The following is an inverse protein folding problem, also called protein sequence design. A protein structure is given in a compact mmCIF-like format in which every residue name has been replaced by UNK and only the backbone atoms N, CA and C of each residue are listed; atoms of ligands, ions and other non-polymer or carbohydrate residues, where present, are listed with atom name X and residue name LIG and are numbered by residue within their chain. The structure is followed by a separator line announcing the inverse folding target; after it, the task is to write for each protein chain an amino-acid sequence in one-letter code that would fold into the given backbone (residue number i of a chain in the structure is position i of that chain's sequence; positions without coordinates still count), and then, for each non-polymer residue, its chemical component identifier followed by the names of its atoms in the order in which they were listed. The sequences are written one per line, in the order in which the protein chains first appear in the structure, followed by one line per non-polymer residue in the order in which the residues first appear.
data_IF_868184759902
#
_entry.id   IF_868184759902
#
_cell.length_a   1.000
_cell.length_b   1.000
_cell.length_c   1.000
_cell.angle_alpha   90.00
_cell.angle_beta   90.00
_cell.angle_gamma   90.00
#
_symmetry.space_group_name_H-M   'P 1'
#
loop_
_entity.id
_entity.type
_entity.pdbx_description
1 polymer ?
#
# COMPACT_ATOMS: atom_id res chain seq x y z
N UNK A 1 12.73 25.07 -29.20
CA UNK A 1 13.27 23.92 -28.96
C UNK A 1 14.69 24.39 -28.26
N UNK A 2 15.05 25.13 -28.45
CA UNK A 2 16.45 25.69 -27.78
C UNK A 2 16.26 26.21 -26.20
N UNK A 3 15.12 26.17 -25.57
CA UNK A 3 14.56 27.10 -24.35
C UNK A 3 14.14 25.70 -23.44
N UNK A 4 14.44 24.66 -23.47
CA UNK A 4 13.66 23.66 -23.23
C UNK A 4 15.18 22.80 -22.47
N UNK A 5 16.35 22.63 -23.29
CA UNK A 5 17.43 22.23 -22.78
C UNK A 5 18.13 23.02 -22.03
N UNK A 6 18.24 24.15 -22.35
CA UNK A 6 18.85 25.60 -21.08
C UNK A 6 18.06 25.38 -19.46
N UNK A 7 17.19 24.29 -19.25
CA UNK A 7 16.43 24.42 -18.05
C UNK A 7 16.84 23.18 -17.49
N UNK A 8 17.53 22.29 -17.80
CA UNK A 8 17.88 20.77 -17.52
C UNK A 8 16.71 19.85 -17.14
N UNK A 9 15.53 20.35 -18.22
CA UNK A 9 14.42 19.65 -18.38
C UNK A 9 14.83 18.83 -19.27
N UNK A 10 14.81 17.29 -18.80
CA UNK A 10 14.59 15.75 -19.48
C UNK A 10 13.29 15.84 -20.52
N UNK A 11 13.99 15.77 -21.51
CA UNK A 11 12.70 15.63 -22.23
C UNK A 11 11.77 14.71 -22.02
N UNK A 12 10.49 14.75 -21.95
CA UNK A 12 9.71 13.49 -21.22
C UNK A 12 9.25 13.49 -19.56
N UNK A 13 10.08 14.42 -18.72
CA UNK A 13 9.70 13.87 -17.67
C UNK A 13 8.75 14.48 -16.87
N UNK A 14 8.02 15.32 -18.12
CA UNK A 14 6.49 16.00 -17.00
C UNK A 14 5.76 14.88 -17.79
N UNK A 15 5.72 14.15 -18.64
CA UNK A 15 4.71 13.13 -19.23
C UNK A 15 4.72 11.57 -18.29
N UNK A 16 6.01 11.95 -18.03
CA UNK A 16 6.41 10.28 -16.89
C UNK A 16 5.69 10.59 -15.51
N UNK A 17 5.89 11.87 -14.83
CA UNK A 17 5.57 12.64 -13.40
C UNK A 17 3.74 12.35 -13.79
N UNK A 18 3.50 12.54 -14.93
CA UNK A 18 2.09 13.23 -14.77
C UNK A 18 1.50 11.77 -15.48
N UNK A 19 1.96 10.52 -15.88
CA UNK A 19 1.61 9.00 -15.96
C UNK A 19 1.58 8.47 -14.32
N UNK A 20 2.77 8.79 -13.66
CA UNK A 20 3.08 8.13 -12.73
C UNK A 20 2.10 8.69 -11.35
N UNK A 21 1.74 10.23 -11.38
CA UNK A 21 0.38 10.71 -10.64
C UNK A 21 -0.55 9.96 -11.15
N UNK A 22 -0.76 9.79 -12.22
CA UNK A 22 -1.82 9.32 -12.58
C UNK A 22 -2.45 8.34 -11.69
N UNK A 23 -1.51 7.20 -12.21
CA UNK A 23 -1.57 5.97 -11.51
C UNK A 23 -1.55 6.01 -9.92
N UNK A 24 -1.03 6.97 -9.44
CA UNK A 24 -0.87 7.09 -7.76
C UNK A 24 -2.63 7.06 -7.58
N UNK A 25 -3.56 8.24 -8.21
CA UNK A 25 -4.50 8.69 -7.88
C UNK A 25 -5.45 7.48 -8.04
N UNK A 26 -5.30 6.52 -9.09
CA UNK A 26 -6.12 5.47 -9.06
C UNK A 26 -6.31 5.04 -8.10
N UNK A 27 -4.66 4.08 -7.89
CA UNK A 27 -4.19 3.35 -6.40
C UNK A 27 -4.83 3.71 -5.60
N UNK A 28 -4.83 5.07 -5.14
CA UNK A 28 -5.52 5.84 -3.70
C UNK A 28 -6.94 5.88 -4.25
N UNK A 29 -7.46 5.96 -5.27
CA UNK A 29 -8.89 5.46 -5.45
C UNK A 29 -9.25 3.89 -4.74
N UNK A 30 -8.01 3.05 -5.10
CA UNK A 30 -8.94 1.83 -4.39
C UNK A 30 -8.52 1.52 -3.02
N UNK A 31 -8.43 2.36 -2.37
CA UNK A 31 -9.21 2.45 -0.81
C UNK A 31 -10.07 2.92 -0.69
N UNK A 32 -10.77 3.82 -1.61
CA UNK A 32 -12.49 3.83 -1.29
C UNK A 32 -12.99 2.32 -2.07
N UNK A 33 -12.09 1.29 -3.13
CA UNK A 33 -12.92 0.45 -3.30
C UNK A 33 -12.44 -0.46 -2.17
N UNK A 34 -11.65 -0.56 -1.21
CA UNK A 34 -11.40 -1.53 -0.17
C UNK A 34 -12.38 -0.68 1.12
N UNK A 35 -12.35 -0.03 1.14
CA UNK A 35 -13.52 0.36 1.94
C UNK A 35 -15.18 0.13 1.88
N UNK A 36 -15.57 0.69 0.95
CA UNK A 36 -17.04 -0.53 0.41
C UNK A 36 -16.70 -1.73 -0.10
N UNK A 37 -15.92 -2.35 -0.05
CA UNK A 37 -15.87 -3.89 -0.42
C UNK A 37 -16.49 -4.18 1.27
N UNK A 38 -15.40 -4.02 2.17
CA UNK A 38 -15.37 -3.84 3.59
C UNK A 38 -16.96 -3.73 3.84
N UNK A 39 -17.32 -2.02 3.46
CA UNK A 39 -18.44 -1.73 4.56
C UNK A 39 -19.85 -2.44 3.83
N UNK A 40 -19.65 -3.07 2.40
CA UNK A 40 -21.01 -4.23 2.06
C UNK A 40 -20.60 -5.57 2.64
N UNK A 41 -19.66 -6.13 2.98
CA UNK A 41 -19.57 -7.42 3.27
C UNK A 41 -19.82 -7.61 5.12
N UNK A 42 -19.57 -6.81 5.76
CA UNK A 42 -19.68 -6.83 7.16
C UNK A 42 -21.36 -6.70 7.41
N UNK A 43 -21.44 -7.09 8.69
CA UNK A 43 -22.80 -6.84 9.76
C UNK A 43 -23.31 -5.62 9.23
N UNK A 44 -24.83 -5.17 9.05
CA UNK A 44 -24.36 -3.55 9.37
C UNK A 44 -24.51 -2.94 10.53
N UNK A 45 -24.73 -3.54 11.90
CA UNK A 45 -24.50 -3.05 13.31
C UNK A 45 -22.63 -2.15 13.09
N UNK A 46 -22.06 -2.99 12.04
CA UNK A 46 -20.43 -2.48 12.27
C UNK A 46 -19.64 -1.66 10.30
N UNK A 47 -20.45 -1.27 9.91
CA UNK A 47 -20.63 -0.68 8.93
C UNK A 47 -19.73 0.57 9.40
N UNK A 48 -20.19 1.28 10.44
CA UNK A 48 -19.37 3.02 10.89
C UNK A 48 -18.13 2.46 10.63
N UNK A 49 -17.71 0.97 12.02
CA UNK A 49 -16.55 0.78 12.22
C UNK A 49 -15.76 -0.13 11.03
N UNK A 50 -15.76 -0.23 9.94
CA UNK A 50 -15.40 -1.08 8.69
C UNK A 50 -14.83 0.30 8.34
N UNK A 51 -15.76 1.49 8.12
CA UNK A 51 -15.28 2.60 6.84
C UNK A 51 -14.29 3.48 7.78
N UNK A 52 -14.39 3.78 9.27
CA UNK A 52 -13.26 4.62 10.27
C UNK A 52 -12.12 3.82 9.93
N UNK A 53 -11.87 2.47 9.74
CA UNK A 53 -10.57 2.05 10.01
C UNK A 53 -9.89 1.99 8.73
N UNK A 54 -10.69 2.31 7.55
CA UNK A 54 -10.03 2.21 6.40
C UNK A 54 -9.36 3.40 6.12
N UNK A 55 -10.14 4.53 6.40
CA UNK A 55 -9.68 5.90 6.81
C UNK A 55 -8.69 6.30 7.56
N UNK A 56 -8.66 5.05 9.07
CA UNK A 56 -7.53 5.70 9.55
C UNK A 56 -6.18 5.03 9.44
N UNK A 57 -6.42 3.89 8.54
CA UNK A 57 -5.09 2.78 8.15
C UNK A 57 -4.48 3.92 7.00
N UNK A 58 -5.40 4.08 6.37
CA UNK A 58 -4.32 5.14 5.90
C UNK A 58 -3.63 6.17 5.74
N UNK A 59 -4.53 6.95 7.10
CA UNK A 59 -3.78 8.12 7.39
C UNK A 59 -2.56 7.65 8.43
N UNK A 60 -2.58 6.34 8.98
CA UNK A 60 -1.98 5.85 10.00
C UNK A 60 -0.55 5.60 8.94
N UNK A 61 -1.04 4.82 7.92
CA UNK A 61 0.26 4.06 6.88
C UNK A 61 1.17 5.61 6.12
N UNK A 62 0.34 6.61 6.09
CA UNK A 62 1.20 8.06 6.01
C UNK A 62 1.92 8.50 6.44
N UNK A 63 1.65 8.15 7.61
CA UNK A 63 2.89 8.46 8.57
C UNK A 63 3.49 7.56 8.65
N UNK A 64 3.82 6.16 9.31
CA UNK A 64 4.48 5.32 9.30
C UNK A 64 5.86 5.59 8.11
N UNK A 65 4.90 5.21 6.65
CA UNK A 65 5.75 5.05 5.61
C UNK A 65 6.46 6.40 5.52
N UNK A 66 5.92 7.42 5.30
CA UNK A 66 6.98 9.15 5.28
C UNK A 66 8.16 9.18 6.30
N UNK A 67 7.60 8.74 7.71
CA UNK A 67 8.79 9.10 8.80
C UNK A 67 10.18 7.67 9.06
N UNK A 68 9.28 6.33 8.50
CA UNK A 68 9.96 5.34 8.60
C UNK A 68 10.10 4.90 7.03
N UNK A 69 9.21 4.23 6.94
CA UNK A 69 9.18 3.12 6.21
C UNK A 69 10.07 3.39 4.41
N UNK A 70 9.47 4.59 3.79
CA UNK A 70 10.29 4.64 2.62
C UNK A 70 11.89 4.79 2.98
N UNK A 71 12.33 5.41 4.29
CA UNK A 71 13.76 5.33 4.44
C UNK A 71 14.55 3.61 5.02
N UNK A 72 13.33 2.57 5.12
CA UNK A 72 13.75 1.64 5.04
C UNK A 72 13.69 0.53 3.69
N UNK A 73 13.08 1.15 2.83
CA UNK A 73 12.66 0.64 1.49
C UNK A 73 13.89 0.98 0.67
N UNK A 74 14.21 2.53 0.72
CA UNK A 74 15.09 3.07 -0.36
C UNK A 74 15.87 4.06 0.32
N UNK A 75 15.91 3.64 1.22
CA UNK A 75 17.36 4.74 2.46
C UNK A 75 17.18 6.32 1.98
N UNK A 76 15.74 6.72 2.03
CA UNK A 76 15.46 8.49 1.90
C UNK A 76 14.80 8.51 2.48
N UNK A 77 15.24 9.91 3.01
CA UNK A 77 14.32 10.54 4.41
C UNK A 77 13.48 11.80 3.81
N UNK A 78 12.93 12.70 4.79
CA UNK A 78 12.30 13.65 3.79
C UNK A 78 12.83 14.83 4.23
N UNK A 79 13.50 14.74 5.61
CA UNK A 79 13.46 16.41 6.29
C UNK A 79 15.13 16.67 5.76
N UNK A 80 14.35 17.42 4.64
CA UNK A 80 15.87 18.17 3.86
C UNK A 80 14.97 19.46 3.48
N UNK A 81 16.06 20.28 3.04
CA UNK A 81 15.60 21.81 2.54
C UNK A 81 14.62 21.90 1.29
N UNK A 82 14.13 22.56 0.86
CA UNK A 82 13.22 22.49 0.17
C UNK A 82 13.92 22.18 -1.43
N UNK A 83 15.01 22.96 -1.42
CA UNK A 83 16.35 22.77 -3.12
C UNK A 83 16.67 21.44 -3.13
N UNK A 84 16.93 20.39 -1.91
CA UNK A 84 17.57 18.90 -1.80
C UNK A 84 16.23 18.21 -2.34
N UNK A 85 14.66 18.30 -1.85
CA UNK A 85 13.75 17.59 -1.74
C UNK A 85 13.28 17.90 -3.50
N UNK A 86 13.20 19.33 -3.93
CA UNK A 86 12.95 19.90 -5.33
C UNK A 86 14.18 18.80 -6.47
N UNK A 87 15.24 18.26 -5.85
CA UNK A 87 16.30 18.08 -6.54
C UNK A 87 17.43 19.09 -7.30
N UNK A 88 17.57 20.32 -6.45
CA UNK A 88 17.85 21.17 -7.24
C UNK A 88 19.54 20.85 -5.58
N UNK A 89 19.43 20.73 -5.05
CA UNK A 89 20.74 20.27 -4.35
C UNK A 89 20.68 18.75 -4.00
N UNK A 90 22.21 17.97 -3.92
CA UNK A 90 22.71 17.26 -3.08
C UNK A 90 22.27 17.29 -2.09
N UNK A 91 22.15 16.26 -1.18
CA UNK A 91 22.85 15.97 0.54
C UNK A 91 22.32 14.22 0.90
N UNK A 92 23.52 14.24 1.39
CA UNK A 92 23.99 12.74 1.99
C UNK A 92 22.77 12.03 2.53
N UNK A 93 22.09 10.80 2.09
CA UNK A 93 20.80 10.14 2.32
C UNK A 93 19.51 10.68 1.67
N UNK A 94 19.94 11.96 0.64
CA UNK A 94 19.19 12.64 -0.15
C UNK A 94 19.30 11.99 -1.64
N UNK A 95 18.04 11.30 -2.16
CA UNK A 95 18.08 10.96 -3.45
C UNK A 95 16.48 11.43 -3.99
N UNK A 96 16.44 12.63 -4.30
CA UNK A 96 15.31 13.54 -5.20
C UNK A 96 15.71 13.50 -6.54
N UNK A 97 14.51 12.96 -7.65
CA UNK A 97 14.78 13.53 -8.76
C UNK A 97 14.59 14.77 -9.02
N UNK A 98 14.70 15.76 -10.19
CA UNK A 98 14.05 17.00 -10.39
C UNK A 98 12.67 17.09 -10.64
N UNK A 99 11.98 18.03 -10.76
CA UNK A 99 10.71 18.12 -11.09
C UNK A 99 9.19 17.58 -10.21
N UNK A 100 9.76 16.80 -9.02
CA UNK A 100 8.92 16.71 -8.04
C UNK A 100 8.73 14.83 -8.24
N UNK A 101 9.43 14.10 -9.43
CA UNK A 101 9.46 12.67 -9.71
C UNK A 101 9.42 12.27 -8.51
N UNK A 102 10.66 12.52 -7.94
CA UNK A 102 10.61 11.58 -6.41
C UNK A 102 9.78 11.32 -5.22
N UNK A 103 8.80 12.77 -5.35
CA UNK A 103 7.96 12.68 -4.49
C UNK A 103 6.81 11.76 -4.57
N UNK A 104 6.37 12.26 -6.15
CA UNK A 104 5.06 11.43 -7.17
C UNK A 104 5.62 9.92 -6.62
N UNK A 105 6.49 9.76 -6.99
CA UNK A 105 7.00 7.89 -6.48
C UNK A 105 6.85 7.21 -5.56
N UNK A 106 7.04 8.37 -4.22
CA UNK A 106 6.40 8.32 -2.73
C UNK A 106 5.27 8.36 -2.26
N UNK A 107 4.68 9.30 -3.22
CA UNK A 107 3.06 9.12 -2.83
C UNK A 107 2.27 7.93 -4.28
N UNK A 108 2.69 7.52 -5.21
CA UNK A 108 2.76 6.27 -5.22
C UNK A 108 2.72 4.90 -4.77
N UNK A 109 3.91 4.86 -4.10
CA UNK A 109 4.35 3.73 -3.40
C UNK A 109 3.41 3.58 -2.14
N UNK A 110 3.44 5.03 -1.27
CA UNK A 110 2.77 5.38 0.03
C UNK A 110 0.82 4.23 -0.41
N UNK A 111 0.68 4.48 -1.80
CA UNK A 111 -0.72 3.95 -1.87
C UNK A 111 -0.78 2.52 -2.09
N UNK A 112 0.80 1.90 -2.22
CA UNK A 112 0.65 0.43 -2.42
C UNK A 112 1.26 0.06 -0.88
N UNK A 113 1.77 0.85 -0.26
CA UNK A 113 1.99 0.44 1.52
C UNK A 113 0.70 -0.01 1.96
N UNK A 114 -0.25 1.53 1.70
CA UNK A 114 -1.55 1.61 2.58
C UNK A 114 -2.33 0.21 2.18
N UNK A 115 -2.21 -0.34 1.45
CA UNK A 115 -2.91 -1.50 0.47
C UNK A 115 -2.88 -2.65 1.22
N UNK A 116 -1.51 -2.56 2.09
CA UNK A 116 -1.01 -3.65 2.58
C UNK A 116 -2.31 -4.24 4.21
N UNK A 117 -2.68 -2.88 4.96
CA UNK A 117 -3.59 -2.69 5.95
C UNK A 117 -4.88 -2.88 5.32
N UNK A 118 -5.17 -2.58 4.49
CA UNK A 118 -6.45 -2.73 3.49
C UNK A 118 -7.07 -3.96 3.71
N UNK A 119 -6.12 -4.96 2.94
CA UNK A 119 -6.29 -6.41 2.89
C UNK A 119 -6.14 -6.92 4.34
N UNK A 120 -5.40 -7.09 4.93
CA UNK A 120 -4.93 -7.08 6.63
C UNK A 120 -7.29 -7.19 7.11
N UNK A 121 -7.45 -5.91 7.22
CA UNK A 121 -8.43 -5.41 7.79
C UNK A 121 -9.85 -5.73 7.17
N UNK A 122 -10.06 -6.28 5.91
CA UNK A 122 -11.09 -7.21 5.53
C UNK A 122 -11.11 -8.57 5.84
N UNK A 123 -9.80 -9.28 6.38
CA UNK A 123 -10.26 -10.82 7.22
C UNK A 123 -10.39 -10.40 8.60
N UNK A 124 -9.97 -9.28 9.38
CA UNK A 124 -9.74 -9.38 10.80
C UNK A 124 -11.47 -8.39 11.21
N UNK A 125 -12.23 -7.95 10.01
CA UNK A 125 -13.53 -7.42 9.90
C UNK A 125 -13.94 -7.76 11.24
N UNK A 126 -15.23 -7.07 12.07
CA UNK A 126 -15.79 -6.72 13.06
C UNK A 126 -15.58 -7.67 14.48
N UNK A 127 -14.05 -7.96 14.43
CA UNK A 127 -13.86 -8.73 15.44
C UNK A 127 -12.45 -8.09 16.54
N UNK A 128 -11.40 -7.66 15.50
CA UNK A 128 -10.55 -6.53 15.85
C UNK A 128 -10.56 -5.11 16.47
N UNK A 129 -9.89 -4.89 17.42
CA UNK A 129 -9.56 -3.40 18.39
C UNK A 129 -9.32 -2.99 17.31
N UNK A 130 -9.62 -1.27 17.63
CA UNK A 130 -9.00 -0.62 16.60
C UNK A 130 -7.54 0.22 16.79
N UNK A 131 -7.63 0.19 18.06
CA UNK A 131 -5.94 1.00 18.66
C UNK A 131 -4.94 -0.12 18.23
N UNK A 132 -4.85 -1.55 18.63
CA UNK A 132 -4.39 -2.51 18.58
C UNK A 132 -4.10 -2.73 16.28
N UNK A 133 -5.50 -2.50 16.14
CA UNK A 133 -4.98 -2.78 14.73
C UNK A 133 -4.10 -1.13 14.43
N UNK A 134 -4.85 0.09 14.42
CA UNK A 134 -3.58 0.96 14.13
C UNK A 134 -2.51 0.83 14.68
N UNK A 135 -1.93 0.36 15.62
CA UNK A 135 -0.81 0.20 15.93
C UNK A 135 0.17 -0.82 15.03
N UNK A 136 -0.91 -2.12 14.96
CA UNK A 136 0.01 -2.75 13.50
C UNK A 136 0.06 -2.56 12.33
N UNK A 137 -0.67 -1.43 12.06
CA UNK A 137 -0.71 -0.88 10.88
C UNK A 137 0.91 0.03 10.85
N UNK A 138 1.03 0.43 11.47
CA UNK A 138 2.25 1.80 11.78
C UNK A 138 3.43 0.74 11.91
N UNK A 139 3.09 -0.63 12.34
CA UNK A 139 4.36 -1.20 12.11
C UNK A 139 4.87 -1.76 11.02
N UNK A 140 3.31 -2.45 10.38
CA UNK A 140 3.59 -3.51 9.27
C UNK A 140 4.06 -2.25 8.40
N UNK A 141 3.57 -1.14 7.77
CA UNK A 141 3.98 0.25 6.72
C UNK A 141 4.96 0.97 7.33
N UNK A 142 5.59 0.86 8.62
CA UNK A 142 6.94 1.52 8.87
C UNK A 142 7.92 0.53 8.88
N UNK A 143 7.99 -0.81 9.01
CA UNK A 143 9.03 -1.26 9.01
C UNK A 143 8.74 -2.67 8.34
N UNK A 144 7.99 -4.03 8.15
CA UNK A 144 7.53 -5.11 8.20
C UNK A 144 7.72 -4.77 6.44
N UNK A 145 6.26 -4.11 5.75
CA UNK A 145 6.63 -4.29 4.43
C UNK A 145 7.30 -3.60 3.61
N UNK A 146 7.76 -2.52 3.64
CA UNK A 146 8.98 -1.66 3.21
C UNK A 146 10.09 -2.32 2.95
N UNK A 147 10.88 -3.50 4.29
CA UNK A 147 11.79 -4.12 3.98
C UNK A 147 11.75 -5.32 2.62
N UNK A 148 10.28 -5.81 2.62
CA UNK A 148 10.06 -6.31 1.34
C UNK A 148 10.08 -6.06 0.26
N UNK A 149 9.54 -4.45 -0.18
CA UNK A 149 9.55 -3.71 -0.92
C UNK A 149 10.72 -3.42 -1.33
N UNK A 150 11.97 -2.91 -0.38
CA UNK A 150 12.95 -3.13 -0.72
C UNK A 150 13.98 -3.63 -0.78
N UNK A 151 13.31 -5.52 -0.25
CA UNK A 151 14.16 -6.56 -0.84
C UNK A 151 13.71 -6.77 -2.20
N UNK A 152 12.83 -6.37 -2.72
CA UNK A 152 12.73 -6.76 -4.49
C UNK A 152 12.16 -5.92 -5.07
N UNK A 153 12.12 -4.55 -4.80
CA UNK A 153 12.27 -3.48 -6.02
C UNK A 153 13.07 -2.48 -5.54
N UNK A 154 14.41 -2.81 -4.43
CA UNK A 154 15.23 -1.44 -4.22
C UNK A 154 16.74 -2.20 -4.22
N UNK A 155 16.57 -3.45 -4.75
CA UNK A 155 17.82 -4.36 -4.63
C UNK A 155 18.10 -4.68 -3.25
N UNK A 156 17.85 -4.47 -2.37
CA UNK A 156 18.52 -4.07 -0.80
C UNK A 156 19.17 -5.84 -0.38
N UNK A 157 20.21 -5.55 0.09
CA UNK A 157 20.29 -6.56 1.04
C UNK A 157 21.50 -7.65 -0.50
N UNK A 158 21.22 -7.17 -1.31
CA UNK A 158 21.50 -8.53 -2.50
C UNK A 158 20.30 -9.36 -3.28
N UNK A 159 19.63 -9.42 -3.03
CA UNK A 159 18.80 -10.57 -2.93
C UNK A 159 18.47 -10.81 -4.42
N UNK A 160 18.52 -9.88 -5.00
CA UNK A 160 18.53 -10.15 -6.74
C UNK A 160 19.17 -10.35 -7.70
N UNK A 161 20.54 -10.22 -6.91
CA UNK A 161 21.94 -10.83 -7.24
C UNK A 161 22.00 -12.23 -7.01
N UNK A 162 21.68 -12.49 -5.80
CA UNK A 162 21.69 -13.73 -5.27
C UNK A 162 20.83 -14.63 -5.72
N UNK A 163 19.32 -14.35 -5.47
CA UNK A 163 18.78 -15.39 -6.89
C UNK A 163 18.93 -15.73 -8.15
N UNK A 164 19.69 -14.43 -8.89
CA UNK A 164 20.26 -14.26 -10.34
C UNK A 164 21.52 -15.38 -10.27
N UNK A 165 21.93 -15.86 -9.54
CA UNK A 165 23.42 -16.13 -9.12
C UNK A 165 22.82 -17.94 -8.74
N UNK A 166 21.67 -18.01 -8.17
CA UNK A 166 21.42 -19.10 -8.31
C UNK A 166 20.48 -19.95 -8.85
N UNK A 167 19.66 -19.75 -9.20
CA UNK A 167 18.74 -19.94 -10.45
C UNK A 167 18.76 -19.07 -11.75
N UNK A 168 19.97 -18.15 -11.88
CA UNK A 168 20.17 -17.95 -13.55
C UNK A 168 19.35 -16.54 -14.08
N UNK A 169 18.38 -15.81 -12.96
CA UNK A 169 17.63 -14.83 -13.66
C UNK A 169 17.20 -14.06 -12.03
N UNK A 170 17.11 -12.38 -11.79
CA UNK A 170 16.63 -12.03 -10.93
C UNK A 170 15.02 -12.41 -10.76
N UNK A 171 14.46 -11.61 -9.23
CA UNK A 171 12.80 -12.21 -9.25
C UNK A 171 12.26 -11.11 -9.58
N UNK A 172 11.03 -11.31 -10.62
CA UNK A 172 10.48 -10.40 -11.02
C UNK A 172 8.86 -10.58 -10.50
N UNK A 173 8.97 -9.20 -9.91
CA UNK A 173 7.69 -8.93 -9.53
C UNK A 173 7.04 -7.33 -9.85
N UNK A 174 6.00 -7.16 -11.05
CA UNK A 174 5.94 -5.84 -11.62
C UNK A 174 5.24 -4.82 -11.03
N UNK A 175 3.82 -5.38 -10.36
CA UNK A 175 3.21 -4.35 -9.75
C UNK A 175 3.04 -5.01 -8.43
N UNK A 176 3.38 -6.32 -7.75
CA UNK A 176 3.20 -6.58 -6.66
C UNK A 176 2.16 -7.82 -6.00
N UNK A 177 2.73 -8.75 -6.99
CA UNK A 177 1.83 -9.82 -6.91
C UNK A 177 2.17 -10.72 -5.69
N UNK A 178 3.56 -10.18 -5.26
CA UNK A 178 4.10 -11.21 -4.10
C UNK A 178 3.96 -9.83 -3.05
N UNK A 179 4.77 -8.86 -3.43
CA UNK A 179 5.06 -7.64 -2.84
C UNK A 179 3.97 -6.90 -1.75
N UNK A 180 3.09 -6.73 -2.64
CA UNK A 180 1.68 -6.50 -2.15
C UNK A 180 0.61 -7.86 -1.83
N UNK A 181 0.28 -8.35 -3.17
CA UNK A 181 -0.77 -9.48 -2.20
C UNK A 181 -0.59 -10.63 -1.45
N UNK A 182 0.56 -11.35 -2.18
CA UNK A 182 0.72 -12.48 -1.25
C UNK A 182 1.66 -11.85 0.08
N UNK A 183 2.00 -10.64 0.38
CA UNK A 183 2.56 -10.33 1.84
C UNK A 183 1.43 -9.80 2.33
N UNK A 184 0.43 -9.17 1.84
CA UNK A 184 -1.08 -8.99 2.55
C UNK A 184 -1.42 -9.74 3.38
N UNK A 185 -1.76 -10.85 1.86
CA UNK A 185 -2.72 -12.39 2.66
C UNK A 185 -2.08 -13.05 3.36
N UNK A 186 -0.71 -13.37 3.78
CA UNK A 186 -0.33 -14.03 4.58
C UNK A 186 0.55 -13.24 6.18
N UNK A 187 0.19 -11.95 6.36
CA UNK A 187 -0.12 -11.05 7.45
C UNK A 187 -1.44 -11.33 7.73
N UNK A 188 -2.42 -11.34 6.97
CA UNK A 188 -3.73 -11.44 7.38
C UNK A 188 -4.30 -12.67 7.17
N UNK A 189 -3.67 -13.70 6.62
CA UNK A 189 -3.92 -15.16 7.41
C UNK A 189 -3.29 -15.05 9.00
N UNK A 190 -2.17 -14.62 9.21
CA UNK A 190 -1.69 -14.93 10.75
C UNK A 190 -2.45 -13.83 11.78
N UNK A 191 -2.70 -12.87 11.21
CA UNK A 191 -3.90 -12.17 12.17
C UNK A 191 -5.38 -12.90 12.23
N UNK A 192 -5.82 -13.63 11.06
CA UNK A 192 -7.09 -14.02 11.43
C UNK A 192 -6.38 -15.32 12.22
N UNK A 193 -5.61 -16.54 11.84
CA UNK A 193 -5.27 -17.40 12.80
C UNK A 193 -5.54 -16.91 14.70
N UNK A 194 -4.85 -15.85 14.60
CA UNK A 194 -4.94 -15.58 16.00
C UNK A 194 -6.02 -14.74 16.92
N UNK A 195 -6.80 -14.36 15.67
CA UNK A 195 -8.04 -13.84 16.31
C UNK A 195 -9.37 -14.38 16.70
N UNK A 196 -8.96 -15.66 15.78
CA UNK A 196 -9.81 -16.71 15.25
C UNK A 196 -11.69 -16.11 14.86
N UNK A 197 -12.63 -17.11 14.81
CA UNK A 197 -13.73 -16.81 14.24
C UNK A 197 -14.94 -16.00 14.97
N UNK A 198 -14.97 -15.14 14.12
CA UNK A 198 -16.32 -14.38 14.49
C UNK A 198 -17.32 -14.94 15.33
N UNK A 199 -17.29 -14.42 16.52
CA UNK A 199 -18.71 -14.82 17.18
C UNK A 199 -20.38 -14.93 16.15
N UNK A 200 -20.76 -16.24 16.34
CA UNK A 200 -21.50 -16.54 15.91
C UNK A 200 -21.38 -17.49 14.42
N UNK A 201 -20.43 -17.37 13.98
CA UNK A 201 -19.95 -18.48 12.99
C UNK A 201 -20.19 -19.87 13.01
N UNK A 202 -19.97 -20.45 13.74
CA UNK A 202 -20.43 -21.64 14.08
C UNK A 202 -21.57 -21.84 15.34
N UNK A 203 -22.33 -22.51 14.93
CA UNK A 203 -23.71 -23.51 16.14
C UNK A 203 -22.61 -23.62 17.01
N UNK A 204 -23.29 -24.19 18.40
CA UNK A 204 -22.71 -25.55 19.45
C UNK A 204 -22.51 -26.60 18.80
N UNK A 205 -23.14 -27.27 17.92
CA UNK A 205 -23.10 -28.34 17.12
C UNK A 205 -21.68 -28.44 16.05
N UNK A 206 -20.96 -26.91 15.93
CA UNK A 206 -20.31 -26.66 14.63
C UNK A 206 -20.90 -26.62 13.51
N UNK A 207 -21.70 -26.50 13.22
CA UNK A 207 -22.61 -26.17 12.10
C UNK A 207 -22.07 -24.22 11.49
N UNK A 208 -21.78 -24.70 10.60
CA UNK A 208 -21.27 -23.06 9.79
C UNK A 208 -22.79 -22.07 9.79
N UNK A 209 -22.65 -20.91 10.09
CA UNK A 209 -23.72 -20.16 9.98
C UNK A 209 -23.28 -18.86 8.82
N UNK A 210 -23.63 -18.65 7.82
CA UNK A 210 -23.17 -18.04 6.79
C UNK A 210 -23.91 -16.00 7.51
N UNK A 211 -22.69 -15.58 7.02
CA UNK A 211 -23.12 -14.32 7.57
C UNK A 211 -23.21 -13.18 5.78
N UNK A 212 -24.46 -13.21 5.65
CA UNK A 212 -24.71 -11.98 4.29
C UNK A 212 -24.18 -11.14 4.49
N UNK A 213 -23.95 -10.49 3.35
CA UNK A 213 -23.20 -9.70 2.71
C UNK A 213 -24.42 -8.03 3.86
N UNK A 214 -23.98 -7.39 4.16
CA UNK A 214 -25.11 -6.10 4.32
C UNK A 214 -25.67 -5.20 3.16
N UNK A 215 -24.89 -5.28 2.03
CA UNK A 215 -25.53 -4.49 0.67
C UNK A 215 -24.48 -5.04 0.14
N UNK A 216 -25.28 -5.68 -0.94
CA UNK A 216 -24.25 -5.96 -2.57
C UNK A 216 -24.49 -4.85 -3.32
N UNK A 217 -25.04 -3.66 -3.36
CA UNK A 217 -24.51 -2.20 -4.13
C UNK A 217 -23.38 -2.03 -3.42
N UNK A 218 -23.03 -1.76 -2.44
CA UNK A 218 -21.71 -1.46 -1.49
C UNK A 218 -20.76 -2.51 -2.19
N UNK A 219 -20.89 -3.36 -1.95
CA UNK A 219 -19.70 -4.68 -2.48
C UNK A 219 -19.60 -4.66 -3.89
N UNK A 220 -20.43 -4.24 -4.49
CA UNK A 220 -20.13 -4.15 -6.01
C UNK A 220 -19.78 -2.70 -6.60
N UNK A 221 -19.95 -2.05 -5.97
CA UNK A 221 -18.95 -0.84 -5.87
C UNK A 221 -17.82 -0.96 -5.37
N UNK A 222 -17.06 -1.06 -4.43
CA UNK A 222 -16.35 -1.53 -4.11
C UNK A 222 -15.27 -2.24 -5.05
N UNK A 223 -15.97 -3.04 -5.28
CA UNK A 223 -15.08 -4.23 -6.40
C UNK A 223 -15.04 -3.25 -7.87
N UNK A 224 -15.80 -2.51 -8.08
CA UNK A 224 -15.44 -1.84 -9.32
C UNK A 224 -14.31 -0.43 -9.60
N UNK A 225 -14.64 -0.45 -8.38
CA UNK A 225 -13.49 0.84 -7.84
C UNK A 225 -12.05 0.40 -7.66
N UNK A 226 -11.84 -0.93 -7.31
CA UNK A 226 -10.63 -1.71 -7.35
C UNK A 226 -10.29 -2.14 -8.67
N UNK A 227 -11.33 -2.64 -9.56
CA UNK A 227 -11.35 -3.05 -10.75
C UNK A 227 -10.39 -1.43 -12.09
N UNK A 228 -10.95 -0.24 -11.59
CA UNK A 228 -10.74 1.12 -12.25
C UNK A 228 -8.95 1.25 -11.63
N UNK A 229 -9.28 1.34 -10.17
CA UNK A 229 -8.00 1.52 -9.56
C UNK A 229 -6.70 0.81 -10.33
N UNK A 230 -6.92 -0.63 -10.17
CA UNK A 230 -6.15 -1.42 -11.10
C UNK A 230 -5.22 -1.34 -12.17
N UNK A 231 -6.02 -0.22 -13.15
CA UNK A 231 -5.19 0.43 -14.16
C UNK A 231 -3.80 1.48 -13.61
N UNK A 232 -4.29 2.10 -12.47
CA UNK A 232 -2.87 2.65 -12.25
C UNK A 232 -1.88 1.76 -11.27
N UNK A 233 -2.36 0.75 -10.75
CA UNK A 233 -1.50 0.00 -10.22
C UNK A 233 -0.45 -0.98 -10.69
N UNK A 234 -1.36 -1.28 -12.01
CA UNK A 234 -0.51 -1.82 -13.03
C UNK A 234 0.02 -0.81 -14.01
#
# INVERSE_FOLDING_TARGET
MDAIESAGVVPGAGADVFFLLMGAILVFAMHSGFAFLEVGTVRHKNQVNALVKILADFAVSTIAYFFVGYAVAYGVGFFFSAAVLNGDAAAAGASFAPQGASLVKFFFLLTFAAAIPAIISGGIAERARFWPQAMATAIIVGLVYPFFEGLVWNGNFGLQDSLENAFGAPFHDFAGSIVVHAVGGWLALGAVVMLGQRRGRYTRDGNLVGFPPSSIPWLALGSWLLCVGWFGFN
#
